data_IF_582801336704
#
_entry.id   IF_582801336704
#
_cell.length_a   1.000
_cell.length_b   1.000
_cell.length_c   1.000
_cell.angle_alpha   90.00
_cell.angle_beta   90.00
_cell.angle_gamma   90.00
#
_symmetry.space_group_name_H-M   'P 1'
#
loop_
_entity.id
_entity.type
_entity.pdbx_description
1 polymer ?
#
# COMPACT_ATOMS: atom_id res chain seq x y z
N UNK A 1 26.47 -29.12 -37.63
CA UNK A 1 27.06 -28.69 -36.56
C UNK A 1 25.77 -27.92 -35.79
N UNK A 2 24.75 -27.32 -36.18
CA UNK A 2 23.53 -26.41 -35.68
C UNK A 2 22.60 -26.99 -34.95
N UNK A 3 22.61 -28.26 -35.00
CA UNK A 3 20.96 -28.92 -34.34
C UNK A 3 20.89 -29.16 -32.73
N UNK A 4 21.81 -28.91 -32.03
CA UNK A 4 22.26 -28.65 -30.50
C UNK A 4 21.62 -27.58 -30.01
N UNK A 5 21.79 -26.22 -30.65
CA UNK A 5 21.27 -24.84 -29.99
C UNK A 5 20.13 -24.72 -30.05
N UNK A 6 19.30 -25.45 -30.76
CA UNK A 6 17.26 -25.32 -31.09
C UNK A 6 17.02 -26.28 -30.13
N UNK A 7 17.69 -27.06 -29.74
CA UNK A 7 16.69 -27.91 -28.50
C UNK A 7 17.47 -27.15 -27.23
N UNK A 8 18.47 -26.90 -26.86
CA UNK A 8 18.54 -25.99 -25.82
C UNK A 8 17.39 -24.54 -25.71
N UNK A 9 17.63 -23.74 -26.51
CA UNK A 9 16.41 -23.06 -26.88
C UNK A 9 15.10 -23.44 -26.26
N UNK A 10 14.96 -24.30 -26.67
CA UNK A 10 13.29 -25.12 -26.26
C UNK A 10 13.40 -25.26 -25.10
N UNK A 11 14.49 -25.82 -24.60
CA UNK A 11 14.60 -26.69 -23.11
C UNK A 11 14.49 -24.92 -21.76
N UNK A 12 15.02 -24.52 -22.59
CA UNK A 12 15.43 -22.74 -21.94
C UNK A 12 13.78 -22.25 -21.61
N UNK A 13 12.96 -21.82 -22.52
CA UNK A 13 11.52 -21.95 -22.83
C UNK A 13 10.55 -22.62 -22.20
N UNK A 14 10.94 -23.71 -22.41
CA UNK A 14 10.10 -24.90 -21.11
C UNK A 14 10.10 -24.54 -19.80
N UNK A 15 11.43 -24.58 -19.35
CA UNK A 15 11.89 -24.10 -17.85
C UNK A 15 11.46 -22.53 -17.35
N UNK A 16 10.96 -21.72 -18.70
CA UNK A 16 11.00 -20.44 -17.97
C UNK A 16 9.20 -20.44 -18.02
N UNK A 17 8.43 -21.61 -18.72
CA UNK A 17 7.12 -21.39 -18.30
C UNK A 17 6.50 -21.94 -17.68
N UNK A 18 7.48 -23.23 -17.11
CA UNK A 18 7.46 -23.70 -15.62
C UNK A 18 7.45 -23.16 -14.70
N UNK A 19 8.68 -22.60 -14.55
CA UNK A 19 9.03 -21.33 -13.72
C UNK A 19 7.87 -20.06 -13.26
N UNK A 20 6.99 -19.58 -14.37
CA UNK A 20 6.23 -19.02 -14.54
C UNK A 20 4.75 -19.58 -13.57
N UNK A 21 4.51 -20.66 -14.69
CA UNK A 21 3.49 -21.56 -14.03
C UNK A 21 3.14 -22.13 -12.43
N UNK A 22 4.77 -22.01 -11.85
CA UNK A 22 5.03 -22.50 -10.38
C UNK A 22 4.80 -20.97 -9.55
N UNK A 23 5.40 -19.42 -10.25
CA UNK A 23 5.14 -18.11 -9.67
C UNK A 23 3.62 -18.08 -9.73
N UNK A 24 2.73 -18.44 -10.49
CA UNK A 24 1.01 -17.95 -10.53
C UNK A 24 0.32 -18.92 -9.27
N UNK A 25 1.01 -20.45 -9.40
CA UNK A 25 0.53 -20.86 -7.97
C UNK A 25 1.22 -20.61 -6.74
N UNK A 26 2.16 -20.08 -6.38
CA UNK A 26 2.16 -19.70 -5.22
C UNK A 26 2.07 -18.10 -4.50
N UNK A 27 2.01 -17.27 -5.58
CA UNK A 27 0.87 -16.90 -6.28
C UNK A 27 -0.58 -16.78 -5.39
N UNK A 28 -1.29 -17.74 -5.78
CA UNK A 28 -2.33 -18.03 -5.88
C UNK A 28 -2.55 -18.78 -4.09
N UNK A 29 -1.43 -19.74 -3.70
CA UNK A 29 -1.25 -19.91 -2.64
C UNK A 29 -1.23 -18.70 -1.68
N UNK A 30 -0.50 -17.87 -1.96
CA UNK A 30 -0.68 -16.45 -0.82
C UNK A 30 -1.93 -15.95 -1.07
N UNK A 31 -1.92 -15.78 -2.22
CA UNK A 31 -3.66 -15.38 -1.87
C UNK A 31 -4.89 -15.86 -0.85
N UNK A 32 -4.84 -17.17 -0.97
CA UNK A 32 -5.15 -18.35 -0.46
C UNK A 32 -5.17 -17.87 1.28
N UNK A 33 -4.00 -17.42 1.70
CA UNK A 33 -3.57 -18.02 2.93
C UNK A 33 -3.46 -16.45 3.30
N UNK A 34 -3.62 -14.85 2.93
CA UNK A 34 -3.92 -13.68 2.73
C UNK A 34 -5.39 -13.72 3.11
N UNK A 35 -6.43 -14.67 2.37
CA UNK A 35 -8.12 -14.26 2.41
C UNK A 35 -8.28 -14.97 3.65
N UNK A 36 -7.65 -16.28 4.09
CA UNK A 36 -8.20 -16.99 5.48
C UNK A 36 -7.63 -16.07 6.86
N UNK A 37 -6.93 -15.42 6.89
CA UNK A 37 -6.81 -14.89 8.37
C UNK A 37 -6.95 -13.55 8.73
N UNK A 38 -7.16 -12.59 6.73
CA UNK A 38 -7.70 -11.26 7.60
C UNK A 38 -8.28 -10.61 8.72
N UNK A 39 -7.47 -10.35 9.69
CA UNK A 39 -8.23 -9.93 10.86
C UNK A 39 -8.51 -8.80 10.93
N UNK A 40 -9.92 -8.15 10.94
CA UNK A 40 -10.62 -7.26 10.56
C UNK A 40 -11.06 -6.14 12.21
N UNK A 41 -10.67 -5.23 12.37
CA UNK A 41 -10.70 -4.55 13.40
C UNK A 41 -11.48 -3.04 13.59
N UNK A 42 -12.08 -2.69 14.66
CA UNK A 42 -13.01 -1.62 14.77
C UNK A 42 -11.78 -0.48 15.16
N UNK A 43 -11.42 0.57 14.87
CA UNK A 43 -10.27 1.78 15.47
C UNK A 43 -10.75 2.81 15.53
N UNK A 44 -10.19 3.75 16.04
CA UNK A 44 -10.15 4.83 16.04
C UNK A 44 -8.90 5.55 15.69
N UNK A 45 -8.68 5.93 14.38
CA UNK A 45 -7.60 6.76 14.08
C UNK A 45 -7.83 7.97 14.58
N UNK A 46 -6.75 8.47 15.25
CA UNK A 46 -6.52 10.01 16.22
C UNK A 46 -5.97 11.23 15.29
N UNK A 47 -7.03 12.16 15.65
CA UNK A 47 -6.44 13.52 15.08
C UNK A 47 -5.18 13.50 14.82
N UNK A 48 -4.26 14.11 13.85
CA UNK A 48 -2.90 14.50 13.28
C UNK A 48 -3.10 15.42 12.60
N UNK A 49 -1.81 16.20 12.51
CA UNK A 49 -1.29 17.05 11.37
C UNK A 49 0.01 16.24 10.66
N UNK A 50 -0.25 17.06 9.37
CA UNK A 50 0.21 16.15 8.43
C UNK A 50 0.62 17.05 7.48
N UNK A 51 2.12 17.11 6.23
CA UNK A 51 2.48 17.32 5.28
C UNK A 51 1.47 16.97 4.28
N UNK A 52 0.65 16.89 3.70
CA UNK A 52 -0.42 16.31 2.78
C UNK A 52 -0.19 17.11 1.18
N UNK A 53 0.03 16.38 0.27
CA UNK A 53 0.26 16.34 -1.30
C UNK A 53 -1.08 15.54 -1.78
N UNK A 54 -1.44 16.18 -3.06
CA UNK A 54 -2.11 15.82 -4.49
C UNK A 54 -1.67 15.28 -5.49
N UNK A 55 -1.69 14.15 -5.92
CA UNK A 55 -1.47 13.47 -7.24
C UNK A 55 -2.43 12.91 -7.49
N UNK A 56 -2.66 13.16 -9.04
CA UNK A 56 -3.32 12.08 -9.83
C UNK A 56 -2.01 10.93 -10.34
N UNK A 57 -2.30 9.55 -10.19
CA UNK A 57 -1.43 8.49 -10.68
C UNK A 57 -1.95 6.88 -10.54
N UNK A 58 -1.94 6.33 -11.62
CA UNK A 58 -2.42 5.19 -11.23
C UNK A 58 -0.94 4.34 -11.42
N UNK A 59 0.43 4.64 -11.54
CA UNK A 59 1.59 4.40 -12.29
C UNK A 59 2.17 3.72 -10.30
N UNK A 60 2.51 2.90 -10.26
CA UNK A 60 3.23 2.85 -8.77
C UNK A 60 4.47 3.04 -8.00
N UNK A 61 5.33 3.07 -9.28
CA UNK A 61 6.79 3.85 -9.29
C UNK A 61 6.55 5.24 -8.99
N UNK A 62 5.50 6.24 -9.71
CA UNK A 62 5.38 7.84 -9.47
C UNK A 62 4.32 7.98 -7.93
N UNK A 63 4.06 6.81 -7.77
CA UNK A 63 3.10 6.87 -6.10
C UNK A 63 4.31 6.81 -5.40
N UNK A 64 5.03 6.22 -5.59
CA UNK A 64 6.21 5.85 -4.59
C UNK A 64 7.32 6.50 -4.21
N UNK A 65 7.58 7.34 -5.17
CA UNK A 65 8.39 9.14 -5.23
C UNK A 65 7.69 9.53 -5.18
N UNK A 66 6.03 9.73 -5.12
CA UNK A 66 5.55 11.05 -4.87
C UNK A 66 5.54 11.18 -3.35
N UNK A 67 5.51 10.07 -2.43
CA UNK A 67 5.47 9.74 -1.28
C UNK A 67 6.25 9.87 -0.49
N UNK A 68 7.83 9.66 -1.19
CA UNK A 68 9.05 9.66 -1.21
C UNK A 68 9.10 11.22 -0.96
N UNK A 69 9.06 12.19 -1.96
CA UNK A 69 9.01 13.23 -1.87
C UNK A 69 8.34 14.30 -1.18
N UNK A 70 7.07 13.66 -0.69
CA UNK A 70 6.37 14.40 0.50
C UNK A 70 7.15 14.02 1.86
N UNK A 71 7.50 12.63 2.23
CA UNK A 71 8.11 12.84 3.10
C UNK A 71 9.55 13.53 3.71
N UNK A 72 10.35 13.59 2.36
CA UNK A 72 11.42 14.66 2.37
C UNK A 72 11.06 16.21 2.62
N UNK A 73 10.14 16.06 2.14
CA UNK A 73 9.73 17.80 2.11
C UNK A 73 9.01 17.38 4.18
N UNK A 74 8.58 16.99 4.40
CA UNK A 74 7.64 17.00 5.79
C UNK A 74 8.83 17.05 7.06
N UNK A 75 10.02 16.13 6.64
CA UNK A 75 11.62 16.44 7.56
C UNK A 75 12.02 17.33 6.99
N UNK A 76 12.26 18.08 6.03
CA UNK A 76 13.24 18.87 5.93
C UNK A 76 12.77 20.44 6.20
N UNK A 77 11.04 20.58 5.94
CA UNK A 77 10.61 21.98 6.06
C UNK A 77 9.64 21.97 7.60
N UNK A 78 9.00 20.66 8.09
CA UNK A 78 8.16 20.85 8.78
C UNK A 78 8.24 20.15 10.27
N UNK A 79 9.82 19.85 10.51
CA UNK A 79 9.89 18.61 11.25
C UNK A 79 8.85 17.71 11.75
N UNK A 80 9.71 16.48 11.30
CA UNK A 80 8.70 15.33 11.30
C UNK A 80 8.97 14.96 13.05
N UNK A 81 7.91 14.89 13.30
CA UNK A 81 6.97 13.86 14.64
C UNK A 81 8.22 12.24 14.29
N UNK A 82 9.28 12.13 14.86
CA UNK A 82 10.36 11.01 14.66
C UNK A 82 9.97 10.45 15.42
N UNK A 83 9.24 10.25 16.41
CA UNK A 83 8.47 9.88 17.72
C UNK A 83 7.43 8.63 17.34
N UNK A 84 6.86 8.71 16.16
CA UNK A 84 5.62 8.27 15.57
C UNK A 84 5.66 8.54 14.06
N UNK A 85 6.58 8.29 13.13
CA UNK A 85 6.58 8.50 11.89
C UNK A 85 5.35 7.71 11.06
N UNK A 86 4.32 8.42 10.57
CA UNK A 86 3.69 7.61 9.63
C UNK A 86 3.60 8.33 8.40
N UNK A 87 3.75 7.48 7.34
CA UNK A 87 3.55 7.78 5.65
C UNK A 87 2.31 6.79 5.65
N UNK A 88 1.50 7.19 4.88
CA UNK A 88 0.46 7.26 3.78
C UNK A 88 0.01 8.02 2.69
N UNK A 89 -0.95 7.15 2.76
CA UNK A 89 -2.26 7.58 1.28
C UNK A 89 -3.60 7.68 1.96
N UNK A 90 -4.19 8.18 1.06
CA UNK A 90 -5.47 8.49 1.26
C UNK A 90 -6.44 9.09 0.21
N UNK A 91 -7.41 7.65 -0.38
CA UNK A 91 -7.81 7.83 -2.18
C UNK A 91 -9.57 7.28 -1.45
N UNK A 92 -10.41 7.56 -2.44
CA UNK A 92 -11.67 7.23 -2.18
C UNK A 92 -11.36 6.01 -3.19
N UNK A 93 -12.43 4.88 -2.79
CA UNK A 93 -12.35 3.86 -4.12
C UNK A 93 -13.45 3.92 -5.00
N UNK A 94 -13.60 5.10 -5.32
CA UNK A 94 -14.86 5.27 -6.56
C UNK A 94 -13.74 6.23 -7.65
N UNK A 95 -12.52 6.37 -7.01
CA UNK A 95 -11.71 7.30 -7.63
C UNK A 95 -10.10 6.90 -7.00
N UNK A 96 -9.36 5.91 -7.68
CA UNK A 96 -8.10 5.61 -6.72
C UNK A 96 -6.82 6.24 -7.34
N UNK A 97 -7.04 6.86 -8.51
CA UNK A 97 -6.35 6.96 -9.20
C UNK A 97 -6.14 8.80 -8.39
N UNK A 98 -6.70 9.33 -7.95
CA UNK A 98 -6.73 10.89 -7.02
C UNK A 98 -6.29 10.78 -5.77
N UNK A 99 -5.28 10.66 -5.30
CA UNK A 99 -4.41 10.18 -4.00
C UNK A 99 -3.98 11.59 -3.27
N UNK A 100 -4.22 11.17 -1.70
CA UNK A 100 -3.34 12.29 -1.29
C UNK A 100 -2.39 11.81 -0.34
N UNK A 101 -1.59 12.16 -0.25
CA UNK A 101 0.01 11.63 0.02
C UNK A 101 0.33 12.41 1.30
N UNK A 102 0.62 11.86 2.66
CA UNK A 102 0.33 12.26 4.00
C UNK A 102 2.01 11.58 4.66
N UNK A 103 2.75 12.94 5.30
CA UNK A 103 3.64 12.17 6.22
C UNK A 103 3.15 12.93 7.24
N UNK A 104 3.25 12.54 8.36
CA UNK A 104 3.17 13.23 9.82
C UNK A 104 4.30 14.45 10.05
N UNK A 105 3.58 15.30 10.51
CA UNK A 105 4.37 16.14 11.22
C UNK A 105 4.40 16.65 12.67
N UNK A 106 5.54 17.78 13.33
CA UNK A 106 4.97 18.30 14.39
C UNK A 106 3.48 18.88 14.30
N UNK A 107 2.77 18.64 15.33
CA UNK A 107 1.14 19.47 15.84
C UNK A 107 1.50 21.26 15.40
N UNK A 108 2.19 21.87 15.93
CA UNK A 108 2.59 22.82 15.68
C UNK A 108 3.07 23.42 14.49
N UNK A 109 3.24 22.72 13.25
CA UNK A 109 3.65 22.54 12.23
C UNK A 109 2.54 23.63 11.33
N UNK A 110 3.06 24.81 10.38
CA UNK A 110 2.21 25.56 9.50
C UNK A 110 2.85 25.69 8.50
N UNK A 111 2.34 25.79 7.42
CA UNK A 111 2.36 25.75 5.59
C UNK A 111 1.15 25.17 5.03
N UNK A 112 1.46 25.94 3.46
CA UNK A 112 0.37 25.56 2.51
C UNK A 112 0.36 24.09 2.11
N UNK A 113 1.17 23.12 2.62
CA UNK A 113 1.32 21.43 2.46
C UNK A 113 0.36 21.00 3.98
N UNK A 114 0.63 21.74 4.98
CA UNK A 114 -0.16 21.23 6.34
C UNK A 114 -1.61 21.09 6.34
N UNK A 115 -2.08 20.20 7.07
CA UNK A 115 -3.33 19.82 6.70
C UNK A 115 -3.70 19.28 8.41
N UNK A 116 -4.52 19.94 8.90
CA UNK A 116 -4.84 19.10 10.60
C UNK A 116 -5.73 17.87 10.10
N UNK A 117 -5.83 16.89 10.36
CA UNK A 117 -6.85 15.79 10.20
C UNK A 117 -7.73 15.84 11.62
N UNK A 118 -8.99 15.82 11.45
CA UNK A 118 -9.94 15.25 12.58
C UNK A 118 -9.65 13.56 12.87
N UNK A 119 -9.74 12.97 13.99
CA UNK A 119 -10.22 11.88 14.40
C UNK A 119 -11.47 11.41 13.96
N UNK A 120 -11.01 10.13 13.77
CA UNK A 120 -12.32 9.13 12.51
C UNK A 120 -12.55 7.66 13.18
N UNK A 121 -13.64 7.19 13.40
CA UNK A 121 -13.68 5.79 13.08
C UNK A 121 -13.41 5.13 11.61
N UNK A 122 -12.67 3.98 12.09
CA UNK A 122 -12.79 3.24 10.89
C UNK A 122 -12.57 1.50 11.07
N UNK A 123 -12.88 0.76 10.03
CA UNK A 123 -11.92 -0.29 9.81
C UNK A 123 -10.81 -0.70 9.16
N UNK A 124 -9.81 -1.44 10.60
CA UNK A 124 -8.65 -1.91 9.79
C UNK A 124 -8.15 -3.34 9.46
N UNK A 125 -7.46 -3.41 9.04
CA UNK A 125 -6.94 -4.87 8.62
C UNK A 125 -5.48 -4.55 8.42
N UNK A 126 -4.43 -5.55 8.76
CA UNK A 126 -3.34 -5.67 8.48
C UNK A 126 -3.20 -6.45 6.46
N UNK A 127 -2.33 -5.94 5.83
CA UNK A 127 -1.80 -6.33 4.69
C UNK A 127 -0.16 -6.60 4.46
N UNK A 128 -0.12 -8.30 4.28
CA UNK A 128 1.40 -8.71 4.69
C UNK A 128 1.51 -8.81 2.90
N UNK A 129 2.72 -8.29 2.36
CA UNK A 129 3.51 -9.09 1.32
C UNK A 129 2.76 -7.94 -0.05
N UNK A 130 3.18 -8.57 -0.67
CA UNK A 130 3.35 -7.31 -2.20
C UNK A 130 2.30 -6.26 -2.33
N UNK A 131 2.68 -5.27 -2.51
CA UNK A 131 1.64 -4.36 -2.94
C UNK A 131 0.74 -4.30 -3.76
N UNK A 132 0.90 -5.32 -5.00
CA UNK A 132 0.34 -5.90 -6.36
C UNK A 132 -1.58 -6.59 -5.84
N UNK A 133 -0.92 -7.25 -4.68
CA UNK A 133 -2.69 -7.57 -3.89
C UNK A 133 -3.70 -6.85 -2.79
N UNK A 134 -3.02 -5.62 -2.37
CA UNK A 134 -3.46 -4.77 -1.66
C UNK A 134 -4.60 -5.23 -1.81
N UNK A 135 -5.46 -5.16 -3.33
CA UNK A 135 -6.62 -4.71 -3.45
C UNK A 135 -7.58 -5.96 -2.84
N UNK A 136 -7.32 -7.11 -3.04
CA UNK A 136 -7.64 -8.31 -1.84
C UNK A 136 -8.53 -7.65 -0.37
N UNK A 137 -7.00 -7.17 0.37
CA UNK A 137 -7.59 -6.84 1.45
C UNK A 137 -8.38 -5.59 1.62
N UNK A 138 -8.11 -5.01 0.67
CA UNK A 138 -9.59 -3.24 0.31
C UNK A 138 -11.08 -4.30 0.51
N UNK A 139 -10.75 -4.93 -0.57
CA UNK A 139 -12.03 -5.88 -1.13
C UNK A 139 -12.83 -6.21 0.08
N UNK A 140 -12.01 -6.83 0.82
CA UNK A 140 -12.28 -7.78 1.71
C UNK A 140 -12.87 -6.83 3.61
N UNK A 141 -12.70 -5.08 3.46
CA UNK A 141 -12.60 -4.49 3.85
C UNK A 141 -14.19 -4.11 3.70
N UNK A 142 -14.74 -4.07 2.55
CA UNK A 142 -16.00 -3.36 1.72
C UNK A 142 -16.68 -4.31 2.28
N UNK A 143 -16.40 -5.37 1.88
CA UNK A 143 -17.30 -6.79 1.97
C UNK A 143 -17.78 -7.20 3.60
N UNK A 144 -16.46 -6.94 4.48
CA UNK A 144 -16.85 -6.85 5.64
C UNK A 144 -18.08 -5.69 6.41
N UNK A 145 -17.53 -4.95 5.73
CA UNK A 145 -18.84 -3.49 5.89
C UNK A 145 -19.80 -3.94 5.42
N UNK A 146 -20.54 -4.22 4.46
CA UNK A 146 -21.34 -4.18 3.60
C UNK A 146 -22.46 -5.51 4.29
N UNK A 147 -21.85 -6.40 4.69
CA UNK A 147 -21.90 -7.71 5.49
C UNK A 147 -22.63 -7.40 6.92
N UNK A 148 -21.76 -6.49 7.57
CA UNK A 148 -22.20 -6.48 8.32
C UNK A 148 -23.17 -4.94 8.78
N UNK A 149 -23.50 -4.27 7.62
CA UNK A 149 -24.01 -2.86 7.81
C UNK A 149 -23.69 -1.84 8.22
N UNK A 150 -22.60 -1.75 8.27
CA UNK A 150 -21.11 -0.57 8.84
C UNK A 150 -21.67 0.17 7.39
N UNK A 151 -22.01 1.87 7.68
CA UNK A 151 -21.93 2.77 6.97
C UNK A 151 -20.31 3.47 6.60
N UNK A 152 -19.87 3.16 5.34
CA UNK A 152 -18.57 3.93 5.31
C UNK A 152 -18.77 4.73 4.05
N UNK A 153 -17.83 5.55 4.06
CA UNK A 153 -17.93 6.84 2.61
C UNK A 153 -17.14 5.95 1.58
N UNK A 154 -15.92 4.97 1.68
CA UNK A 154 -15.74 4.45 0.55
C UNK A 154 -14.26 5.09 0.77
N UNK A 155 -13.67 6.00 1.85
CA UNK A 155 -12.62 6.53 1.42
C UNK A 155 -11.08 5.18 2.57
N UNK A 156 -10.25 5.49 1.47
CA UNK A 156 -9.18 4.39 2.47
C UNK A 156 -7.89 5.22 2.87
N UNK A 157 -7.44 4.54 3.78
CA UNK A 157 -6.29 5.16 3.95
C UNK A 157 -4.98 3.53 3.91
N UNK A 158 -3.92 3.88 3.52
CA UNK A 158 -3.20 2.54 3.40
C UNK A 158 -1.88 3.49 4.01
N UNK A 159 -1.25 2.88 5.31
CA UNK A 159 -0.29 3.35 6.58
C UNK A 159 1.07 2.20 5.87
N UNK A 160 1.77 2.89 5.55
CA UNK A 160 3.33 1.90 5.10
C UNK A 160 3.89 1.82 6.33
N UNK A 161 4.01 0.57 7.02
CA UNK A 161 4.48 0.44 8.09
C UNK A 161 6.62 0.01 7.79
N UNK A 162 6.23 -0.95 6.86
CA UNK A 162 7.85 -1.77 6.02
C UNK A 162 7.10 -1.81 4.68
N UNK A 163 8.45 -1.69 4.26
CA UNK A 163 8.21 -1.44 2.57
C UNK A 163 9.74 -1.30 1.67
N UNK A 164 9.62 -1.27 0.61
CA UNK A 164 11.41 -1.06 0.04
C UNK A 164 12.49 -0.70 0.71
N UNK A 165 12.29 0.63 1.39
CA UNK A 165 13.27 0.73 2.41
C UNK A 165 14.14 0.02 3.13
N UNK A 166 12.87 -1.05 3.58
CA UNK A 166 13.26 -2.05 4.54
C UNK A 166 13.30 -3.42 4.20
N UNK A 167 12.88 -3.95 3.43
CA UNK A 167 13.09 -4.95 2.79
C UNK A 167 13.21 -5.15 1.32
N UNK A 168 14.05 -5.68 0.62
CA UNK A 168 13.79 -5.68 -0.90
C UNK A 168 12.86 -7.06 -1.42
N UNK A 169 12.52 -7.78 -0.28
CA UNK A 169 11.55 -9.07 -0.27
C UNK A 169 10.35 -8.56 -0.60
N UNK A 170 9.20 -8.51 -1.34
CA UNK A 170 8.19 -7.85 -1.55
C UNK A 170 7.09 -8.50 -0.43
N UNK A 171 7.44 -9.93 0.00
CA UNK A 171 6.60 -10.83 0.57
C UNK A 171 6.49 -10.32 2.18
N UNK A 172 7.81 -9.23 1.96
CA UNK A 172 8.24 -8.54 4.15
C UNK A 172 7.61 -7.40 3.99
N UNK A 173 6.82 -6.74 3.17
CA UNK A 173 5.96 -5.62 3.11
C UNK A 173 4.70 -5.46 4.03
N UNK A 174 4.45 -4.56 4.95
CA UNK A 174 3.25 -4.36 5.92
C UNK A 174 2.81 -3.03 6.01
#
# INVERSE_FOLDING_TARGET
>A
YFAGSTDLISLVHRLEAIRDRLNDNINSLYERIATSDIKISQITVPAQTVCARRKVSDNLQEKTDFLRDTAMIAITKYKTDFSKPQYFIEFNYKNPSDILFCATVDSNSCGDDIVTMTSKNALAACHYGSYQNIDHTRTHLLQYADINKIPHTGDFREVYLEGPPQHSDPNKYI
#
